data_IF_480988060787
#
_entry.id   IF_480988060787
#
_cell.length_a   1.000
_cell.length_b   1.000
_cell.length_c   1.000
_cell.angle_alpha   90.00
_cell.angle_beta   90.00
_cell.angle_gamma   90.00
#
_symmetry.space_group_name_H-M   'P 1'
#
loop_
_entity.id
_entity.type
_entity.pdbx_description
1 polymer ?
#
# COMPACT_ATOMS: atom_id res chain seq x y z
N UNK A 1 -0.23 12.92 -23.32
CA UNK A 1 0.42 13.26 -22.40
C UNK A 1 -0.34 12.19 -21.09
N UNK A 2 -0.25 11.77 -19.99
CA UNK A 2 -0.48 10.70 -18.91
C UNK A 2 -1.38 12.30 -18.24
N UNK A 3 -2.42 12.32 -17.59
CA UNK A 3 -2.61 12.91 -16.78
C UNK A 3 -1.84 13.14 -15.77
N UNK A 4 -1.28 13.70 -14.71
CA UNK A 4 -0.63 13.54 -12.93
C UNK A 4 -1.92 13.28 -12.58
N UNK A 5 -3.00 13.27 -12.84
CA UNK A 5 -4.27 12.36 -11.30
C UNK A 5 -3.42 11.42 -10.58
N UNK A 6 -3.92 10.92 -9.80
CA UNK A 6 -3.75 9.55 -9.13
C UNK A 6 -4.33 8.12 -9.84
N UNK A 7 -5.49 8.52 -10.13
CA UNK A 7 -6.34 7.79 -11.27
C UNK A 7 -5.65 7.39 -12.36
N UNK A 8 -4.25 8.00 -13.41
CA UNK A 8 -3.44 7.83 -14.30
C UNK A 8 -2.31 7.16 -14.23
N UNK A 9 -2.01 7.12 -12.49
CA UNK A 9 -0.54 6.76 -12.07
C UNK A 9 -0.28 4.97 -12.87
N UNK A 10 0.60 4.51 -13.27
CA UNK A 10 0.84 2.98 -13.87
C UNK A 10 0.33 1.52 -13.42
N UNK A 11 0.63 2.15 -11.50
CA UNK A 11 -0.20 1.17 -11.29
C UNK A 11 -0.70 2.13 -9.30
N UNK A 12 -1.90 1.72 -9.01
CA UNK A 12 -2.51 2.11 -7.86
C UNK A 12 -2.40 0.45 -6.87
N UNK A 13 -1.24 0.39 -6.14
CA UNK A 13 -0.85 -0.69 -5.50
C UNK A 13 -1.90 -0.45 -3.94
N UNK A 14 -2.80 -1.38 -3.45
CA UNK A 14 -3.06 -1.44 -2.25
C UNK A 14 -3.23 -2.54 -1.29
N UNK A 15 -2.84 -2.21 0.19
CA UNK A 15 -3.08 -2.65 0.98
C UNK A 15 -4.38 -2.54 1.85
N UNK A 16 -5.19 -3.62 3.10
CA UNK A 16 -6.10 -3.06 3.74
C UNK A 16 -5.86 -4.18 4.87
N UNK A 17 -6.54 -3.54 6.00
CA UNK A 17 -6.29 -4.60 7.38
C UNK A 17 -7.58 -3.68 7.78
N UNK A 18 -8.89 -4.16 8.57
CA UNK A 18 -9.89 -3.67 9.60
C UNK A 18 -10.33 -4.89 10.53
N UNK A 19 -10.92 -4.59 11.33
CA UNK A 19 -11.62 -5.45 12.18
C UNK A 19 -12.81 -5.22 12.30
N UNK A 20 -14.12 -6.49 12.14
CA UNK A 20 -15.46 -6.48 11.69
C UNK A 20 -15.82 -6.19 13.33
N UNK A 21 -17.42 -6.17 13.69
CA UNK A 21 -18.38 -5.66 14.65
C UNK A 21 -18.04 -6.96 15.10
N UNK A 22 -17.89 -8.01 14.39
CA UNK A 22 -17.80 -9.81 15.49
C UNK A 22 -16.41 -9.89 15.49
N UNK A 23 -15.70 -9.08 15.56
CA UNK A 23 -14.31 -9.09 16.29
C UNK A 23 -13.23 -9.80 15.21
N UNK A 24 -13.94 -10.04 13.69
CA UNK A 24 -12.78 -10.73 12.79
C UNK A 24 -11.82 -9.78 12.10
N UNK A 25 -11.24 -10.38 11.86
CA UNK A 25 -9.85 -9.31 11.12
C UNK A 25 -9.76 -9.46 9.77
N UNK A 26 -10.13 -8.87 8.67
CA UNK A 26 -10.23 -8.62 7.05
C UNK A 26 -8.77 -8.16 6.42
N UNK A 27 -8.29 -9.19 6.10
CA UNK A 27 -6.77 -8.07 5.11
C UNK A 27 -6.66 -8.71 3.85
N UNK A 28 -6.25 -8.02 3.03
CA UNK A 28 -6.17 -8.02 1.62
C UNK A 28 -5.15 -6.97 1.04
N UNK A 29 -4.87 -7.49 -0.16
CA UNK A 29 -4.04 -6.70 -0.87
C UNK A 29 -4.27 -7.02 -2.32
N UNK A 30 -4.43 -5.46 -3.20
CA UNK A 30 -3.93 -5.75 -4.89
C UNK A 30 -2.88 -4.74 -5.45
N UNK A 31 -2.19 -5.53 -5.89
CA UNK A 31 -0.84 -5.45 -6.74
C UNK A 31 -1.01 -4.40 -8.08
N UNK A 32 -2.30 -4.02 -8.64
CA UNK A 32 -2.22 -3.66 -9.86
C UNK A 32 -1.22 -3.60 -10.89
N UNK A 33 -0.71 -4.56 -11.35
CA UNK A 33 0.13 -5.01 -12.29
C UNK A 33 1.63 -4.66 -11.80
N UNK A 34 1.64 -4.41 -10.33
CA UNK A 34 3.41 -3.81 -9.92
C UNK A 34 3.32 -5.68 -8.79
N UNK A 35 3.57 -6.65 -9.61
CA UNK A 35 3.28 -7.76 -9.07
C UNK A 35 4.28 -8.00 -7.86
N UNK A 36 3.77 -8.48 -6.84
CA UNK A 36 4.39 -8.35 -5.70
C UNK A 36 4.82 -7.13 -4.66
N UNK A 37 4.08 -6.14 -5.14
CA UNK A 37 3.81 -4.89 -3.93
C UNK A 37 2.72 -4.74 -2.94
N UNK A 38 1.76 -5.47 -3.28
CA UNK A 38 0.63 -5.37 -2.78
C UNK A 38 0.75 -6.50 -1.36
N UNK A 39 1.34 -7.65 -1.70
CA UNK A 39 1.83 -8.43 0.02
C UNK A 39 2.84 -8.05 0.29
N UNK A 40 3.52 -7.20 -0.36
CA UNK A 40 4.69 -6.65 0.17
C UNK A 40 4.03 -5.60 1.85
N UNK A 41 3.12 -4.69 1.29
CA UNK A 41 2.34 -3.42 1.47
C UNK A 41 1.33 -4.13 2.81
N UNK A 42 0.95 -5.06 2.42
CA UNK A 42 0.00 -6.04 3.66
C UNK A 42 1.07 -6.53 4.86
N UNK A 43 1.87 -7.17 4.32
CA UNK A 43 2.97 -7.74 5.83
C UNK A 43 3.40 -6.43 6.08
N UNK A 44 4.00 -5.37 5.73
CA UNK A 44 4.31 -3.95 6.09
C UNK A 44 2.95 -3.78 7.17
N UNK A 45 1.80 -3.66 6.93
CA UNK A 45 0.75 -3.37 7.65
C UNK A 45 0.44 -4.52 9.06
N UNK A 46 0.69 -5.53 8.31
CA UNK A 46 0.84 -6.80 9.68
C UNK A 46 1.75 -6.47 10.54
N UNK A 47 3.56 -6.50 10.16
CA UNK A 47 4.42 -6.54 10.98
C UNK A 47 4.47 -4.95 11.40
N UNK A 48 4.04 -3.83 11.54
CA UNK A 48 3.55 -3.18 12.34
C UNK A 48 2.01 -2.68 13.00
N UNK A 49 1.37 -3.93 12.86
CA UNK A 49 0.34 -3.78 14.43
C UNK A 49 -1.02 -2.86 13.25
N UNK A 50 -0.62 -2.45 11.60
CA UNK A 50 -1.80 -1.40 11.22
C UNK A 50 -3.46 -2.55 11.59
N UNK A 51 -4.00 -1.50 11.91
CA UNK A 51 -5.72 -1.82 12.44
C UNK A 51 -6.39 -0.53 11.62
N UNK A 52 -7.24 -1.12 11.47
CA UNK A 52 -8.89 -0.48 10.46
C UNK A 52 -7.67 0.72 9.77
N UNK A 53 -6.94 0.38 8.78
CA UNK A 53 -6.02 0.80 7.90
C UNK A 53 -6.50 0.67 6.31
N UNK A 54 -6.44 1.33 5.54
CA UNK A 54 -6.23 0.76 3.80
C UNK A 54 -5.07 1.88 3.38
N UNK A 55 -4.08 1.57 2.65
CA UNK A 55 -3.12 2.61 2.13
C UNK A 55 -2.99 2.24 0.53
N UNK A 56 -3.15 2.84 0.13
CA UNK A 56 -2.70 3.15 -1.55
C UNK A 56 -1.62 3.92 -1.75
N UNK A 57 -0.55 3.22 -2.64
CA UNK A 57 0.70 3.51 -3.26
C UNK A 57 0.74 3.38 -4.49
N UNK A 58 0.55 5.08 -5.23
CA UNK A 58 0.16 5.45 -6.55
C UNK A 58 1.74 5.60 -7.16
N UNK A 59 2.13 5.01 -7.96
CA UNK A 59 3.71 4.41 -8.70
C UNK A 59 3.43 5.24 -10.29
N UNK A 60 3.81 6.13 -10.81
CA UNK A 60 4.52 6.20 -11.99
C UNK A 60 5.42 5.86 -12.49
N UNK A 61 5.35 5.01 -13.65
CA UNK A 61 6.49 4.33 -14.63
C UNK A 61 7.63 5.50 -15.07
N UNK A 62 8.44 5.59 -15.02
CA UNK A 62 9.12 5.96 -15.94
C UNK A 62 10.48 5.35 -16.31
N UNK A 63 11.51 4.74 -15.62
CA UNK A 63 12.07 3.83 -15.83
C UNK A 63 12.28 2.80 -15.23
N UNK A 64 12.98 1.21 -15.57
CA UNK A 64 13.03 0.22 -14.89
C UNK A 64 14.05 0.54 -13.72
N UNK A 65 13.74 0.37 -12.38
CA UNK A 65 14.60 0.43 -11.26
C UNK A 65 14.88 -0.65 -10.63
N UNK A 66 14.35 -2.18 -11.24
CA UNK A 66 14.36 -2.91 -10.57
C UNK A 66 13.62 -3.33 -8.90
N UNK A 67 14.43 -4.37 -8.19
CA UNK A 67 13.60 -4.36 -7.03
C UNK A 67 13.48 -3.46 -5.99
N UNK A 68 14.24 -2.26 -6.69
CA UNK A 68 14.58 -0.96 -5.59
C UNK A 68 12.64 -0.31 -5.52
N UNK A 69 12.51 -0.80 -6.20
CA UNK A 69 11.18 -0.36 -6.08
C UNK A 69 10.12 -0.43 -5.22
N UNK A 70 10.10 -1.79 -4.91
CA UNK A 70 9.67 -2.47 -3.76
C UNK A 70 10.39 -2.04 -2.36
N UNK A 71 11.41 -1.47 -2.34
CA UNK A 71 11.74 -0.63 -0.93
C UNK A 71 10.80 0.55 -1.17
N UNK A 72 11.03 1.52 -1.71
CA UNK A 72 9.88 2.69 -1.76
C UNK A 72 8.79 2.59 -2.07
N UNK A 73 8.42 1.76 -2.54
CA UNK A 73 6.70 0.90 -2.50
C UNK A 73 5.82 1.12 -0.69
N UNK A 74 7.59 0.14 -0.25
CA UNK A 74 7.41 -0.13 0.84
C UNK A 74 7.49 0.95 2.28
N UNK A 75 8.08 1.38 2.00
CA UNK A 75 8.57 2.91 2.58
C UNK A 75 7.57 4.07 2.82
N UNK A 76 6.99 4.25 1.42
CA UNK A 76 5.83 5.75 1.59
C UNK A 76 4.69 4.87 1.77
N UNK A 77 4.08 3.54 1.79
CA UNK A 77 2.89 2.93 2.64
C UNK A 77 3.11 2.74 3.60
N UNK A 78 3.92 2.47 4.30
CA UNK A 78 4.52 2.18 5.87
C UNK A 78 4.37 3.55 6.61
N UNK A 79 4.68 4.79 6.41
CA UNK A 79 5.46 6.00 6.06
C UNK A 79 3.63 6.61 6.06
N UNK A 80 2.84 6.59 5.54
CA UNK A 80 1.40 7.04 5.56
C UNK A 80 1.01 6.14 6.53
N UNK A 81 1.30 4.89 6.36
CA UNK A 81 0.29 4.37 7.77
C UNK A 81 0.14 4.83 8.87
N UNK A 82 1.23 5.14 9.42
CA UNK A 82 2.09 5.70 10.96
C UNK A 82 1.88 7.16 11.07
N UNK A 83 1.52 7.73 10.07
CA UNK A 83 0.75 9.25 10.35
C UNK A 83 -0.55 9.16 9.92
N UNK A 84 -1.19 8.36 10.49
CA UNK A 84 -2.77 8.28 10.59
C UNK A 84 -3.46 8.71 12.19
N UNK A 85 -4.28 9.51 11.91
CA UNK A 85 -4.40 10.22 13.26
C UNK A 85 -5.17 8.61 14.03
N UNK A 86 -4.54 8.82 15.71
CA UNK A 86 -5.25 7.71 16.16
C UNK A 86 -3.77 6.92 16.84
N UNK A 87 -2.90 6.60 15.44
CA UNK A 87 -1.70 5.03 15.75
C UNK A 87 -1.20 6.06 16.94
N UNK A 88 -1.53 5.91 18.21
CA UNK A 88 -0.41 6.17 19.15
C UNK A 88 -0.62 5.17 20.28
#
# INVERSE_FOLDING_TARGET
MRSDSIASASHNIFAFRFTGNDGTTHDGSDDDGEHGAGRLLLKALIDNDGKNTLVVVSRWYGNKIGPRRFKHINEVGLSAARNMPGST
#
